data_IF_040148725597
#
_entry.id   IF_040148725597
#
_cell.length_a   1.000
_cell.length_b   1.000
_cell.length_c   1.000
_cell.angle_alpha   90.00
_cell.angle_beta   90.00
_cell.angle_gamma   90.00
#
_symmetry.space_group_name_H-M   'P 1'
#
loop_
_entity.id
_entity.type
_entity.pdbx_description
1 polymer ?
#
# COMPACT_ATOMS: atom_id res chain seq x y z
N UNK A 1 -20.93 -14.54 14.22
CA UNK A 1 -19.65 -14.05 15.02
C UNK A 1 -20.51 -13.78 16.54
N UNK A 2 -19.88 -15.03 17.47
CA UNK A 2 -20.75 -14.27 18.87
C UNK A 2 -20.04 -13.01 19.38
N UNK A 3 -20.97 -11.83 19.68
CA UNK A 3 -20.40 -10.50 19.71
C UNK A 3 -19.61 -10.31 21.84
N UNK A 4 -19.14 -9.50 21.61
CA UNK A 4 -18.34 -9.19 22.70
C UNK A 4 -19.71 -8.43 24.42
N UNK A 5 -19.06 -10.07 25.25
CA UNK A 5 -20.60 -9.86 26.23
C UNK A 5 -20.65 -8.70 26.92
N UNK A 6 -19.82 -7.51 26.80
CA UNK A 6 -19.53 -5.90 27.76
C UNK A 6 -20.37 -5.27 26.81
N UNK A 7 -21.14 -5.57 25.88
CA UNK A 7 -21.59 -4.34 24.87
C UNK A 7 -23.28 -4.90 24.93
N UNK A 8 -24.15 -3.93 25.63
CA UNK A 8 -25.56 -4.18 25.82
C UNK A 8 -26.36 -3.88 24.39
N UNK A 9 -26.52 -4.31 23.48
CA UNK A 9 -27.51 -4.08 22.49
C UNK A 9 -28.92 -3.95 22.58
N UNK A 10 -28.97 -2.28 22.74
CA UNK A 10 -30.15 -1.31 22.95
C UNK A 10 -30.90 -1.13 21.48
N UNK A 11 -32.21 -0.70 21.82
CA UNK A 11 -32.75 -1.08 20.41
C UNK A 11 -32.36 -0.41 19.09
N UNK A 12 -31.60 0.45 19.46
CA UNK A 12 -31.08 1.98 18.69
C UNK A 12 -29.74 0.49 17.68
N UNK A 13 -29.53 -0.10 18.23
CA UNK A 13 -27.82 -0.64 17.64
C UNK A 13 -28.19 -1.95 17.06
N UNK A 14 -29.59 -2.38 16.68
CA UNK A 14 -30.47 -3.40 15.97
C UNK A 14 -30.78 -2.73 14.62
N UNK A 15 -29.86 -3.01 13.75
CA UNK A 15 -30.09 -3.00 11.76
C UNK A 15 -31.52 -2.02 11.91
N UNK A 16 -31.80 -0.83 11.22
CA UNK A 16 -32.91 -0.72 11.21
C UNK A 16 -33.50 -0.78 9.81
N UNK A 17 -34.16 -2.45 9.95
CA UNK A 17 -34.39 -2.68 8.60
C UNK A 17 -35.99 -2.13 7.86
N UNK A 18 -36.53 -1.52 9.02
CA UNK A 18 -37.92 -0.48 8.30
C UNK A 18 -37.47 0.94 8.03
N UNK A 19 -37.39 1.74 7.17
CA UNK A 19 -37.12 3.13 7.06
C UNK A 19 -38.27 3.62 8.20
N UNK A 20 -37.97 4.72 8.96
CA UNK A 20 -38.57 5.40 9.80
C UNK A 20 -39.46 6.70 9.19
N UNK A 21 -39.97 6.57 7.85
CA UNK A 21 -40.71 7.65 7.66
C UNK A 21 -41.85 8.13 8.17
N UNK A 22 -42.23 9.04 8.30
CA UNK A 22 -43.51 9.68 8.40
C UNK A 22 -45.06 8.81 7.50
N UNK A 23 -45.47 8.50 7.81
CA UNK A 23 -47.24 7.91 7.13
C UNK A 23 -47.32 8.45 6.14
N UNK A 24 -47.04 8.18 5.04
CA UNK A 24 -47.44 8.43 3.80
C UNK A 24 -45.82 8.87 2.55
N UNK A 25 -44.61 9.10 3.74
CA UNK A 25 -43.75 9.42 2.57
C UNK A 25 -43.09 7.93 2.31
N UNK A 26 -42.47 8.39 1.27
CA UNK A 26 -41.62 7.35 0.67
C UNK A 26 -40.57 8.33 0.15
N UNK A 27 -39.60 7.55 0.49
CA UNK A 27 -37.83 8.14 0.15
C UNK A 27 -38.30 7.25 -1.47
N UNK A 28 -37.56 8.32 -2.41
CA UNK A 28 -37.22 7.97 -3.84
C UNK A 28 -36.31 6.99 -3.80
N UNK A 29 -36.08 5.91 -4.39
CA UNK A 29 -34.95 5.17 -4.67
C UNK A 29 -33.54 5.88 -4.99
N UNK A 30 -32.35 5.31 -4.20
CA UNK A 30 -30.80 6.10 -3.90
C UNK A 30 -30.61 6.21 -5.48
N UNK A 31 -30.51 7.57 -5.79
CA UNK A 31 -29.57 7.34 -7.32
C UNK A 31 -28.50 7.22 -6.92
N UNK A 32 -27.22 6.61 -8.42
CA UNK A 32 -26.30 6.31 -8.00
C UNK A 32 -25.57 7.83 -7.84
N UNK A 33 -24.13 7.49 -7.03
CA UNK A 33 -23.14 8.98 -6.83
C UNK A 33 -22.92 9.28 -7.65
N UNK A 34 -22.66 10.83 -7.71
CA UNK A 34 -21.87 11.45 -8.77
C UNK A 34 -21.08 12.45 -7.85
N UNK A 35 -20.19 12.91 -8.00
CA UNK A 35 -19.59 13.82 -7.85
C UNK A 35 -19.76 15.09 -7.85
N UNK A 36 -20.81 15.97 -7.75
CA UNK A 36 -21.54 17.09 -7.99
C UNK A 36 -20.83 17.86 -7.33
N UNK A 37 -20.74 17.98 -6.20
CA UNK A 37 -20.43 19.48 -5.00
C UNK A 37 -19.03 19.97 -5.17
N UNK A 38 -19.15 20.96 -5.27
CA UNK A 38 -17.72 21.95 -5.11
C UNK A 38 -16.50 21.14 -4.43
N UNK A 39 -15.77 20.49 -5.29
CA UNK A 39 -14.21 20.15 -4.31
C UNK A 39 -14.58 18.72 -4.18
N UNK A 40 -15.76 17.91 -5.01
CA UNK A 40 -15.90 16.33 -5.31
C UNK A 40 -14.71 16.37 -6.41
N UNK A 41 -13.54 15.64 -6.07
CA UNK A 41 -13.00 15.16 -7.00
C UNK A 41 -13.60 13.45 -7.73
N UNK A 42 -13.76 13.58 -8.71
CA UNK A 42 -14.50 12.50 -9.60
C UNK A 42 -13.89 11.07 -9.41
N UNK A 43 -14.40 10.10 -9.52
CA UNK A 43 -13.91 8.63 -9.04
C UNK A 43 -12.64 7.88 -9.51
N UNK A 44 -12.27 8.74 -10.35
CA UNK A 44 -10.51 8.99 -10.54
C UNK A 44 -9.97 10.48 -10.04
N UNK A 45 -9.48 9.85 -9.01
CA UNK A 45 -8.73 10.88 -8.06
C UNK A 45 -7.27 11.59 -9.63
N UNK A 46 -6.37 12.38 -8.92
CA UNK A 46 -5.49 13.07 -9.85
C UNK A 46 -4.54 11.72 -10.06
N UNK A 47 -4.38 11.43 -11.76
CA UNK A 47 -3.05 10.16 -11.84
C UNK A 47 -2.25 11.00 -12.80
N UNK A 48 -0.83 10.14 -12.49
CA UNK A 48 0.40 10.05 -13.37
C UNK A 48 1.28 11.02 -12.72
N UNK A 49 2.00 11.15 -13.41
CA UNK A 49 3.69 11.63 -12.85
C UNK A 49 4.33 11.42 -12.10
N UNK A 50 4.50 12.55 -11.01
CA UNK A 50 5.46 12.43 -9.53
C UNK A 50 4.52 12.13 -8.86
N UNK A 51 2.99 12.19 -8.77
CA UNK A 51 1.81 11.81 -8.21
C UNK A 51 1.27 10.44 -7.69
N UNK A 52 1.84 9.64 -9.11
CA UNK A 52 1.08 8.50 -9.01
C UNK A 52 -0.39 8.27 -9.31
N UNK A 53 -0.28 6.90 -8.32
CA UNK A 53 -1.76 6.33 -8.15
C UNK A 53 -2.10 5.94 -6.59
N UNK A 54 -3.33 7.04 -6.75
CA UNK A 54 -3.72 7.16 -5.12
C UNK A 54 -4.64 5.89 -4.84
N UNK A 55 -4.08 4.80 -4.20
CA UNK A 55 -5.31 4.15 -3.93
C UNK A 55 -5.44 4.16 -2.45
N UNK A 56 -6.67 3.63 -1.97
CA UNK A 56 -7.52 3.51 -0.78
C UNK A 56 -6.66 3.09 0.47
N UNK A 57 -6.82 3.79 1.55
CA UNK A 57 -6.00 3.86 3.25
C UNK A 57 -4.24 3.65 2.53
N UNK A 58 -3.96 4.83 2.11
CA UNK A 58 -2.47 5.14 1.79
C UNK A 58 -1.83 4.98 3.39
N UNK A 59 -1.97 5.19 4.67
CA UNK A 59 -1.42 4.72 5.66
C UNK A 59 -1.40 3.67 6.04
N UNK A 60 -2.15 3.05 5.62
CA UNK A 60 -2.33 1.27 6.40
C UNK A 60 -1.55 0.33 5.74
N UNK A 61 -0.80 0.67 5.09
CA UNK A 61 0.44 0.12 4.33
C UNK A 61 1.59 -0.34 5.24
N UNK A 62 1.44 1.28 5.71
CA UNK A 62 2.94 1.30 6.78
C UNK A 62 2.74 0.41 8.48
N UNK A 63 1.51 0.56 8.62
CA UNK A 63 0.86 -0.71 9.71
C UNK A 63 0.96 -2.06 9.22
N UNK A 64 0.70 -2.86 7.59
CA UNK A 64 1.20 -3.97 7.85
C UNK A 64 2.45 -4.63 7.61
N UNK A 65 3.27 -3.23 6.80
CA UNK A 65 4.84 -3.18 7.25
C UNK A 65 5.41 -3.63 8.39
N UNK A 66 4.82 -2.57 9.45
CA UNK A 66 5.34 -2.85 11.31
C UNK A 66 5.52 -3.84 11.25
N UNK A 67 3.95 -4.61 11.37
CA UNK A 67 3.65 -6.24 11.35
C UNK A 67 4.31 -7.04 10.92
N UNK A 68 4.62 -6.65 10.19
CA UNK A 68 5.75 -7.44 9.44
C UNK A 68 7.70 -7.54 9.84
N UNK A 69 7.64 -6.60 10.67
CA UNK A 69 9.03 -6.09 10.87
C UNK A 69 10.18 -6.93 11.82
N UNK A 70 9.16 -8.19 11.98
CA UNK A 70 10.05 -9.09 12.86
C UNK A 70 10.82 -10.32 12.29
N UNK A 71 10.13 -10.27 10.67
CA UNK A 71 11.07 -10.88 9.52
C UNK A 71 12.13 -9.92 8.80
N UNK A 72 12.44 -8.86 9.14
CA UNK A 72 13.22 -7.92 8.63
C UNK A 72 14.95 -8.05 9.13
N UNK A 73 15.56 -8.36 7.85
CA UNK A 73 16.94 -8.47 8.22
C UNK A 73 17.49 -7.30 7.88
N UNK A 74 18.17 -6.38 8.24
CA UNK A 74 18.85 -5.00 8.39
C UNK A 74 20.62 -5.49 7.52
N UNK A 75 21.00 -4.89 6.79
CA UNK A 75 22.23 -4.79 6.95
C UNK A 75 22.80 -3.73 7.33
N UNK A 76 24.22 -3.90 7.56
CA UNK A 76 25.21 -2.18 7.95
C UNK A 76 24.93 -1.12 7.72
N UNK A 77 24.53 -0.29 8.30
CA UNK A 77 23.92 1.05 7.71
C UNK A 77 22.73 1.09 7.33
N UNK A 78 21.66 0.06 7.05
CA UNK A 78 20.61 0.43 7.03
C UNK A 78 19.37 0.84 8.37
N UNK A 79 18.40 1.66 8.34
CA UNK A 79 17.63 1.66 9.58
C UNK A 79 15.83 1.00 9.29
N UNK A 80 15.27 0.31 9.89
CA UNK A 80 14.22 -0.14 10.04
C UNK A 80 12.99 1.05 9.64
N UNK A 81 13.13 1.98 10.01
CA UNK A 81 11.88 2.91 9.70
C UNK A 81 12.34 3.87 8.00
N UNK A 82 13.18 3.53 7.48
CA UNK A 82 13.76 3.84 5.75
C UNK A 82 13.54 2.55 5.20
N UNK A 83 13.62 1.26 5.89
CA UNK A 83 13.59 -0.15 5.34
C UNK A 83 11.62 -0.31 5.38
N UNK A 84 11.04 0.39 6.47
CA UNK A 84 9.57 0.11 6.68
C UNK A 84 9.00 1.53 5.48
N UNK A 85 9.48 2.19 5.42
CA UNK A 85 8.99 3.17 4.22
C UNK A 85 8.74 3.43 2.34
N UNK A 86 9.97 2.09 2.33
CA UNK A 86 10.13 2.00 1.26
C UNK A 86 9.30 0.25 0.88
N UNK A 87 8.87 -0.25 1.78
CA UNK A 87 8.29 -1.92 2.06
C UNK A 87 6.86 -1.02 1.77
N UNK A 88 6.36 -0.03 1.95
CA UNK A 88 5.08 0.94 2.23
C UNK A 88 4.50 1.15 0.88
N UNK A 89 5.76 1.91 0.61
CA UNK A 89 5.56 2.62 -0.45
C UNK A 89 5.34 1.35 -1.73
N UNK A 90 5.87 0.63 -1.95
CA UNK A 90 6.17 -0.19 -3.10
C UNK A 90 4.77 -1.11 -2.92
N UNK A 91 4.18 -1.84 -1.62
CA UNK A 91 3.11 -2.70 -1.52
C UNK A 91 2.01 -1.30 -1.67
N UNK A 92 2.07 -0.09 -1.75
CA UNK A 92 0.63 0.87 -2.12
C UNK A 92 0.92 0.50 -3.09
N UNK A 93 2.02 0.97 -4.06
CA UNK A 93 2.12 0.91 -5.19
C UNK A 93 1.21 0.31 -6.39
N UNK A 94 1.68 -1.43 -5.60
CA UNK A 94 1.14 -2.64 -6.29
C UNK A 94 -0.92 -2.37 -5.99
N UNK A 95 -1.17 -2.07 -4.27
CA UNK A 95 -2.35 -1.88 -4.13
C UNK A 95 -2.71 -1.53 -4.82
N UNK A 96 -2.36 0.21 -5.21
CA UNK A 96 -3.33 1.31 -6.03
C UNK A 96 -3.43 1.01 -7.52
N UNK A 97 -2.43 0.17 -8.22
CA UNK A 97 -2.68 -0.24 -9.72
C UNK A 97 -3.98 -1.43 -9.58
N UNK A 98 -4.21 -1.71 -8.50
CA UNK A 98 -5.47 -2.48 -8.68
C UNK A 98 -7.05 -2.08 -8.14
N UNK A 99 -6.42 -0.55 -7.71
CA UNK A 99 -7.53 -0.04 -7.00
C UNK A 99 -8.60 -0.48 -6.05
N UNK A 100 -7.39 -0.81 -4.80
CA UNK A 100 -7.65 -1.65 -3.61
C UNK A 100 -6.73 -1.16 -2.66
N UNK A 101 -7.23 -1.15 -1.43
CA UNK A 101 -6.26 -1.12 -0.22
C UNK A 101 -5.02 -2.16 0.03
N UNK A 102 -4.13 -2.01 0.92
CA UNK A 102 -2.53 -2.40 0.79
C UNK A 102 -3.24 -3.77 1.66
N UNK A 103 -2.44 -5.21 1.16
CA UNK A 103 -3.04 -6.09 1.84
C UNK A 103 -1.59 -7.10 2.29
N UNK A 104 -1.79 -7.94 3.08
CA UNK A 104 -0.14 -8.35 3.79
C UNK A 104 0.51 -9.46 2.77
N UNK A 105 0.14 -9.52 1.46
CA UNK A 105 0.67 -9.97 0.16
C UNK A 105 1.59 -9.17 -0.30
N UNK A 106 0.97 -7.55 -0.52
CA UNK A 106 1.39 -7.11 -1.08
C UNK A 106 2.67 -6.31 -0.39
N UNK A 107 2.79 -6.49 1.21
CA UNK A 107 4.08 -6.16 1.73
C UNK A 107 4.91 -7.24 1.59
N UNK A 108 4.64 -8.90 1.95
CA UNK A 108 5.50 -9.72 1.69
C UNK A 108 6.00 -9.55 0.26
N UNK A 109 5.41 -9.14 -0.96
CA UNK A 109 5.72 -9.36 -2.58
C UNK A 109 6.90 -7.94 -2.18
N UNK A 110 6.45 -6.80 -1.40
CA UNK A 110 8.13 -5.59 -1.44
C UNK A 110 8.89 -5.89 -0.72
N UNK A 111 8.68 -6.98 0.24
CA UNK A 111 9.67 -7.63 1.23
C UNK A 111 11.17 -8.56 0.39
N UNK A 112 9.86 -9.52 -0.49
CA UNK A 112 11.00 -10.53 -1.68
C UNK A 112 11.79 -9.65 -2.63
N UNK A 113 11.09 -8.58 -2.94
CA UNK A 113 11.81 -7.66 -3.83
C UNK A 113 13.14 -7.06 -3.37
N UNK A 114 12.66 -6.58 -1.92
CA UNK A 114 14.02 -6.15 -1.94
C UNK A 114 14.71 -7.01 -0.86
N UNK A 115 14.59 -8.17 -1.05
CA UNK A 115 15.52 -9.19 -0.13
C UNK A 115 15.32 -9.22 1.37
N UNK A 116 14.69 -8.21 1.96
CA UNK A 116 14.42 -8.19 3.89
C UNK A 116 14.66 -9.47 4.22
N UNK A 117 14.42 -10.88 4.24
CA UNK A 117 13.98 -11.88 4.40
C UNK A 117 15.62 -12.78 4.80
N UNK A 118 16.00 -12.87 3.73
CA UNK A 118 17.57 -13.25 3.26
C UNK A 118 18.62 -12.73 3.67
N UNK A 119 18.93 -11.42 3.35
CA UNK A 119 19.88 -10.22 3.32
C UNK A 119 20.84 -10.89 2.23
N UNK A 120 20.64 -11.72 1.10
CA UNK A 120 21.16 -12.36 0.45
C UNK A 120 22.63 -11.51 -0.19
N UNK A 121 23.66 -11.58 -0.50
CA UNK A 121 24.93 -11.19 -0.95
C UNK A 121 24.70 -9.98 -2.00
N UNK A 122 24.10 -10.50 -2.73
CA UNK A 122 23.43 -9.52 -4.37
C UNK A 122 23.33 -8.48 -4.10
N UNK A 123 22.61 -7.98 -2.66
CA UNK A 123 21.53 -7.31 -2.39
C UNK A 123 22.53 -6.15 -1.58
N UNK A 124 23.69 -6.47 -0.87
CA UNK A 124 24.94 -5.65 -0.13
C UNK A 124 25.03 -4.66 -1.04
N UNK A 125 25.40 -4.77 -2.33
CA UNK A 125 25.81 -3.25 -2.43
C UNK A 125 25.42 -2.56 -3.21
N UNK A 126 23.93 -2.37 -3.69
CA UNK A 126 23.07 -1.29 -3.92
C UNK A 126 22.14 -1.09 -2.54
N UNK A 127 21.57 -2.41 -1.83
CA UNK A 127 20.31 -1.63 -0.96
C UNK A 127 20.63 -0.68 0.42
N UNK A 128 21.90 -0.66 1.16
CA UNK A 128 21.69 0.47 1.84
C UNK A 128 21.69 1.74 1.50
N UNK A 129 22.63 1.89 0.49
CA UNK A 129 22.50 3.35 -0.67
C UNK A 129 20.86 3.65 -1.07
N UNK A 130 20.11 2.30 -1.72
CA UNK A 130 19.11 2.89 -1.47
C UNK A 130 18.00 3.08 -0.88
N UNK A 131 18.02 2.24 0.34
CA UNK A 131 17.21 2.41 1.67
C UNK A 131 17.74 3.67 2.80
N UNK A 132 18.71 4.75 2.49
CA UNK A 132 19.36 5.31 2.97
C UNK A 132 18.18 6.70 3.28
N UNK A 133 17.67 7.15 4.37
CA UNK A 133 17.19 7.66 4.26
C UNK A 133 15.70 8.26 3.97
N UNK A 134 15.71 6.85 3.80
CA UNK A 134 14.00 6.93 2.98
C UNK A 134 13.14 7.51 4.12
N UNK A 135 12.72 7.06 5.18
CA UNK A 135 11.81 7.27 6.39
C UNK A 135 11.60 9.22 5.61
N UNK A 136 12.50 10.18 5.53
CA UNK A 136 12.84 11.46 5.50
C UNK A 136 12.87 12.13 4.39
N UNK A 137 13.35 11.11 3.76
CA UNK A 137 13.59 11.93 1.81
C UNK A 137 12.86 11.52 1.02
N UNK A 138 11.32 11.99 0.96
CA UNK A 138 10.34 11.76 -0.38
C UNK A 138 10.63 11.41 -1.51
N UNK A 139 12.01 12.11 -1.99
CA UNK A 139 12.25 11.69 -3.71
C UNK A 139 13.02 10.60 -3.94
N UNK A 140 14.32 10.04 -2.58
CA UNK A 140 14.41 9.40 -2.61
C UNK A 140 13.45 8.19 -2.63
N UNK A 141 12.91 7.74 -1.92
CA UNK A 141 11.63 6.94 -2.03
C UNK A 141 11.03 6.58 -3.14
N UNK A 142 10.34 7.91 -3.95
CA UNK A 142 9.83 7.66 -5.08
C UNK A 142 10.67 7.60 -6.25
N UNK A 143 11.77 7.95 -6.20
CA UNK A 143 12.75 7.19 -7.33
C UNK A 143 13.02 5.55 -7.12
N UNK A 144 13.00 5.49 -5.85
CA UNK A 144 12.94 4.22 -5.90
C UNK A 144 11.82 3.00 -6.18
N UNK A 145 10.78 3.43 -5.75
CA UNK A 145 9.60 3.22 -6.11
C UNK A 145 9.23 3.05 -7.39
N UNK A 146 9.41 4.32 -8.00
CA UNK A 146 9.58 4.59 -9.36
C UNK A 146 10.41 3.62 -10.47
N UNK A 147 11.55 3.26 -10.05
CA UNK A 147 11.99 1.87 -10.54
C UNK A 147 11.52 0.32 -10.57
N UNK A 148 10.31 0.65 -9.90
CA UNK A 148 9.76 -1.14 -9.56
C UNK A 148 8.23 -1.08 -10.97
N UNK A 149 9.02 -1.83 -12.08
CA UNK A 149 7.68 -1.24 -13.21
C UNK A 149 6.21 -1.78 -12.85
N UNK A 150 5.50 -0.61 -13.20
CA UNK A 150 3.88 -1.03 -13.05
C UNK A 150 3.51 -2.34 -13.16
N UNK A 151 3.94 -3.09 -14.52
CA UNK A 151 3.49 -3.91 -15.58
C UNK A 151 3.81 -5.50 -14.39
N UNK A 152 5.35 -5.48 -13.63
CA UNK A 152 5.74 -6.50 -12.58
C UNK A 152 4.34 -6.49 -11.60
N UNK A 153 4.22 -4.80 -10.95
CA UNK A 153 3.35 -4.74 -9.81
C UNK A 153 1.49 -5.54 -9.88
N UNK A 154 1.58 -5.35 -11.45
CA UNK A 154 0.31 -5.76 -11.79
C UNK A 154 0.07 -7.28 -11.73
N UNK A 155 0.76 -7.91 -11.91
CA UNK A 155 0.55 -9.40 -11.66
C UNK A 155 0.51 -10.40 -10.45
N UNK A 156 -0.10 -11.44 -10.77
CA UNK A 156 -0.28 -12.04 -9.77
C UNK A 156 1.44 -12.44 -9.16
N UNK A 157 0.86 -12.58 -7.83
CA UNK A 157 2.00 -13.06 -7.04
C UNK A 157 3.26 -13.60 -7.24
N UNK A 158 2.83 -15.04 -7.39
CA UNK A 158 4.24 -15.72 -7.95
C UNK A 158 4.89 -15.61 -9.36
N UNK A 159 4.00 -15.14 -10.06
CA UNK A 159 4.54 -14.55 -11.53
C UNK A 159 5.31 -13.15 -11.24
N UNK A 160 4.93 -12.22 -10.63
CA UNK A 160 5.48 -11.19 -10.10
C UNK A 160 7.00 -11.37 -8.99
N UNK A 161 7.24 -12.51 -8.58
CA UNK A 161 7.82 -13.19 -7.52
C UNK A 161 9.28 -13.46 -8.39
N UNK A 162 8.97 -14.67 -9.36
CA UNK A 162 9.27 -15.08 -10.70
C UNK A 162 10.26 -14.08 -11.65
N UNK A 163 9.95 -12.57 -11.19
CA UNK A 163 10.52 -11.69 -11.83
C UNK A 163 11.27 -10.88 -10.66
N UNK A 164 11.97 -11.64 -9.85
CA UNK A 164 12.37 -10.72 -8.60
C UNK A 164 14.10 -10.13 -9.28
N UNK A 165 14.67 -10.81 -9.92
CA UNK A 165 15.85 -10.21 -10.33
C UNK A 165 15.84 -9.18 -11.37
N UNK A 166 14.50 -9.11 -11.85
CA UNK A 166 14.25 -7.95 -13.19
C UNK A 166 13.80 -6.75 -12.42
N UNK A 167 13.17 -6.54 -10.82
CA UNK A 167 12.85 -5.71 -9.78
C UNK A 167 14.34 -5.41 -9.34
N UNK A 168 15.10 -6.10 -8.98
CA UNK A 168 16.47 -6.06 -8.53
C UNK A 168 17.18 -5.42 -8.83
N UNK A 169 17.70 -5.40 -10.06
CA UNK A 169 18.49 -5.01 -11.32
C UNK A 169 17.94 -4.07 -11.52
N UNK A 170 16.73 -3.18 -11.77
CA UNK A 170 16.23 -2.12 -11.50
C UNK A 170 16.50 -1.08 -10.10
N UNK A 171 16.26 -1.42 -9.21
CA UNK A 171 16.48 -0.66 -8.14
C UNK A 171 17.75 -0.88 -7.59
N UNK A 172 18.57 -1.47 -8.24
CA UNK A 172 19.95 -1.29 -8.02
C UNK A 172 20.95 0.06 -9.19
N UNK A 173 20.45 -0.57 -10.47
CA UNK A 173 20.77 0.93 -11.42
C UNK A 173 20.00 2.47 -10.41
N UNK A 174 19.32 2.40 -9.84
CA UNK A 174 18.96 3.87 -9.25
C UNK A 174 19.95 4.31 -8.13
N UNK A 175 19.94 2.93 -7.36
CA UNK A 175 20.69 2.69 -6.07
C UNK A 175 22.18 3.44 -6.20
N UNK A 176 22.54 3.49 -7.67
CA UNK A 176 24.06 3.83 -8.15
C UNK A 176 23.96 4.97 -9.06
N UNK A 177 23.26 5.31 -9.25
CA UNK A 177 22.91 6.99 -9.77
C UNK A 177 22.77 8.12 -8.77
N UNK A 178 23.55 7.87 -7.64
CA UNK A 178 23.84 8.70 -6.52
C UNK A 178 24.84 8.77 -5.71
#
# INVERSE_FOLDING_TARGET
MPMDPFVSIVSGDKPRNKANLAPGVTLPAARSWRANRPGEVGPAGEQGGVFGNTGPNIGYAMSLARRASERIVLLPGEHLGDALAIISEIAMKRAASFGRAPTAQDVELAIKFLDFEASSLDVRDWRPALVHGAGHHWLSRRRAVGAVSDEILHLPFDQALARVNKVRSALAAVAISH
#
